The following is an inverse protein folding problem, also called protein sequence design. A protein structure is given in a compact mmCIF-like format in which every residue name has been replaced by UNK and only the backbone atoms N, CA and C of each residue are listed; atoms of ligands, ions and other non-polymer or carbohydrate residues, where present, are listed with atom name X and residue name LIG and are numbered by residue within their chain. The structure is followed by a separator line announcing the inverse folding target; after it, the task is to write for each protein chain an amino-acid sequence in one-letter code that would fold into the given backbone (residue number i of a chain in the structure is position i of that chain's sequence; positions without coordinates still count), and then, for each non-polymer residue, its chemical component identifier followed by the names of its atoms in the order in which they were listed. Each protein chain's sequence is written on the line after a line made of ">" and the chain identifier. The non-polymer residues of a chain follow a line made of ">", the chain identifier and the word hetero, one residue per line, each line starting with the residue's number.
data_IF_096833294843
#
_entry.id   IF_096833294843
#
_cell.length_a   1.000
_cell.length_b   1.000
_cell.length_c   1.000
_cell.angle_alpha   90.00
_cell.angle_beta   90.00
_cell.angle_gamma   90.00
#
_symmetry.space_group_name_H-M   'P 1'
#
loop_
_entity.id
_entity.type
_entity.pdbx_description
1 polymer ?
#
# COMPACT_ATOMS: atom_id res chain seq x y z
N UNK A 1 36.25 41.16 -9.65
CA UNK A 1 36.10 39.83 -9.01
C UNK A 1 34.47 40.10 -9.40
N UNK A 2 33.75 38.42 -9.10
CA UNK A 2 32.75 38.27 -9.77
C UNK A 2 31.43 39.17 -8.71
N UNK A 3 30.27 38.68 -9.56
CA UNK A 3 28.78 38.58 -9.01
C UNK A 3 28.39 36.50 -8.94
N UNK A 4 28.44 36.29 -7.73
CA UNK A 4 27.70 34.89 -7.45
C UNK A 4 26.68 34.74 -7.31
N UNK A 5 26.02 34.22 -7.86
CA UNK A 5 24.54 33.88 -7.53
C UNK A 5 24.45 32.74 -7.12
N UNK A 6 24.11 32.75 -5.45
CA UNK A 6 23.78 31.39 -4.94
C UNK A 6 23.04 30.63 -5.66
N UNK A 7 23.82 29.14 -6.01
CA UNK A 7 23.17 28.20 -6.49
C UNK A 7 21.99 27.66 -6.47
N UNK A 8 20.74 28.01 -6.69
CA UNK A 8 19.86 27.03 -6.38
C UNK A 8 20.28 25.58 -6.33
N UNK A 9 19.91 25.21 -5.29
CA UNK A 9 19.86 23.45 -4.93
C UNK A 9 18.66 22.47 -5.36
N UNK A 10 19.09 21.83 -6.34
CA UNK A 10 17.78 21.16 -6.59
C UNK A 10 17.50 19.82 -5.30
N UNK A 11 16.63 20.53 -4.82
CA UNK A 11 15.44 20.39 -4.30
C UNK A 11 15.06 18.74 -4.55
N UNK A 12 15.96 17.68 -3.85
CA UNK A 12 15.14 16.30 -3.73
C UNK A 12 14.44 15.68 -3.66
N UNK A 13 13.40 15.94 -4.43
CA UNK A 13 12.37 15.75 -4.46
C UNK A 13 11.53 15.29 -5.86
N UNK A 14 12.41 14.20 -6.42
CA UNK A 14 12.03 13.74 -7.93
C UNK A 14 10.85 12.73 -7.29
N UNK A 15 9.25 13.34 -7.94
CA UNK A 15 8.29 12.60 -7.89
C UNK A 15 8.49 11.20 -8.69
N UNK A 16 9.42 10.26 -8.28
CA UNK A 16 9.56 8.83 -8.96
C UNK A 16 8.47 8.19 -8.31
N UNK A 17 7.13 8.17 -8.96
CA UNK A 17 6.55 6.71 -8.75
C UNK A 17 5.33 7.67 -8.03
N UNK A 18 4.40 7.56 -8.89
CA UNK A 18 2.52 8.73 -7.89
C UNK A 18 2.12 7.23 -7.14
N UNK A 19 2.23 6.01 -8.17
CA UNK A 19 1.73 4.61 -7.72
C UNK A 19 2.25 3.89 -6.10
N UNK A 20 3.21 3.92 -5.69
CA UNK A 20 3.61 3.20 -4.74
C UNK A 20 3.31 3.20 -3.08
N UNK A 21 2.35 4.78 -3.23
CA UNK A 21 1.91 4.98 -1.68
C UNK A 21 0.45 4.26 -1.26
N UNK A 22 0.93 3.14 -0.27
CA UNK A 22 -0.52 2.28 0.32
C UNK A 22 -1.30 3.44 1.58
N UNK A 23 -2.66 2.96 1.49
CA UNK A 23 -2.96 3.74 2.13
C UNK A 23 -3.20 3.49 3.38
N UNK A 24 -3.16 4.50 4.50
CA UNK A 24 -2.37 4.62 5.58
C UNK A 24 -1.34 4.85 5.75
N UNK A 25 -0.35 5.02 5.07
CA UNK A 25 0.95 6.02 4.97
C UNK A 25 0.18 7.30 5.89
N UNK A 26 1.09 8.04 7.00
CA UNK A 26 0.99 8.50 7.57
C UNK A 26 2.27 9.18 7.97
N UNK A 27 2.44 10.65 8.99
CA UNK A 27 3.42 11.02 9.29
C UNK A 27 4.26 9.99 10.41
N UNK A 28 3.32 9.28 11.13
CA UNK A 28 3.64 8.57 12.18
C UNK A 28 3.46 6.90 12.09
N UNK A 29 3.65 6.50 10.29
CA UNK A 29 2.97 5.06 9.85
C UNK A 29 3.63 5.13 8.51
N UNK A 30 4.91 4.76 8.02
CA UNK A 30 5.47 4.16 6.89
C UNK A 30 4.56 3.22 6.48
N UNK A 31 4.70 2.96 5.31
CA UNK A 31 4.04 1.80 3.94
C UNK A 31 4.08 0.46 4.85
N UNK A 32 5.44 -0.26 5.49
CA UNK A 32 5.28 -1.64 6.27
C UNK A 32 4.30 -1.68 7.47
N UNK A 33 4.36 -0.74 8.30
CA UNK A 33 3.40 -0.48 9.43
C UNK A 33 2.52 -0.60 9.15
N UNK A 34 1.90 0.15 8.32
CA UNK A 34 0.67 0.75 7.81
C UNK A 34 0.02 -0.92 7.45
N UNK A 35 1.02 -1.75 6.42
CA UNK A 35 0.17 -3.24 5.71
C UNK A 35 0.51 -4.09 6.78
N UNK A 36 0.92 -4.09 7.96
CA UNK A 36 1.41 -4.74 9.32
C UNK A 36 0.19 -4.31 10.08
N UNK A 37 -0.37 -3.63 10.13
CA UNK A 37 -1.79 -3.36 11.04
C UNK A 37 -3.14 -3.71 10.25
N UNK A 38 -2.84 -3.71 8.28
CA UNK A 38 -4.16 -4.01 7.70
C UNK A 38 -3.72 -5.74 7.75
N UNK A 39 -2.80 -6.05 8.04
CA UNK A 39 -2.82 -7.38 7.92
C UNK A 39 -3.96 -8.16 9.74
N UNK A 40 -3.18 -7.83 10.81
CA UNK A 40 -3.63 -7.81 11.90
C UNK A 40 -5.33 -7.99 12.36
N UNK A 41 -5.62 -6.82 11.28
CA UNK A 41 -7.24 -6.69 11.28
C UNK A 41 -7.38 -7.24 10.37
N UNK A 42 -6.99 -8.01 9.06
CA UNK A 42 -7.47 -8.64 8.03
C UNK A 42 -7.80 -10.29 8.16
N UNK A 43 -7.88 -10.92 7.20
CA UNK A 43 -7.46 -12.20 6.64
C UNK A 43 -9.10 -12.65 6.44
N UNK A 44 -10.10 -12.21 6.61
CA UNK A 44 -11.74 -12.80 6.14
C UNK A 44 -11.55 -12.65 4.90
N UNK A 45 -12.52 -13.35 4.29
CA UNK A 45 -12.84 -13.40 2.73
C UNK A 45 -13.57 -12.07 2.52
N UNK A 46 -13.67 -11.71 1.52
CA UNK A 46 -14.74 -10.55 1.41
C UNK A 46 -15.60 -11.57 0.58
N UNK A 47 -17.10 -10.58 0.66
CA UNK A 47 -18.55 -11.83 0.12
C UNK A 47 -18.80 -10.83 -0.21
N UNK A 48 -20.26 -10.94 -1.27
CA UNK A 48 -20.76 -9.91 -1.72
C UNK A 48 -22.19 -10.00 -1.41
N UNK A 49 -23.20 -9.28 -1.50
CA UNK A 49 -24.59 -9.14 -0.29
C UNK A 49 -25.18 -10.87 -0.71
N UNK A 50 -25.05 -11.04 -2.12
CA UNK A 50 -25.17 -12.75 -1.53
C UNK A 50 -24.24 -13.80 -1.33
N UNK A 51 -23.80 -13.12 -0.24
CA UNK A 51 -22.91 -13.94 0.63
C UNK A 51 -21.78 -15.11 -0.63
N UNK A 52 -21.60 -14.91 -1.37
CA UNK A 52 -21.10 -15.51 -2.26
C UNK A 52 -19.25 -14.79 -2.03
N UNK A 53 -18.25 -15.90 -1.70
CA UNK A 53 -16.98 -15.25 -1.73
C UNK A 53 -16.18 -14.95 -2.71
N UNK A 54 -16.50 -13.63 -3.27
CA UNK A 54 -15.56 -12.68 -4.21
C UNK A 54 -13.88 -12.52 -4.14
N UNK A 55 -13.65 -12.58 -2.80
CA UNK A 55 -11.81 -12.84 -2.56
C UNK A 55 -11.65 -13.71 -1.69
N UNK A 56 -10.80 -14.99 -1.86
CA UNK A 56 -10.65 -15.78 -0.66
C UNK A 56 -9.93 -14.91 0.82
N UNK A 57 -9.84 -15.88 1.90
CA UNK A 57 -9.30 -15.14 2.80
C UNK A 57 -7.59 -15.34 3.07
N UNK A 58 -6.33 -14.71 3.33
CA UNK A 58 -5.41 -14.53 3.01
C UNK A 58 -4.61 -16.19 3.37
N UNK A 59 -3.65 -16.59 2.42
CA UNK A 59 -3.50 -18.00 2.76
C UNK A 59 -4.69 -19.41 2.34
N UNK A 60 -5.39 -19.20 2.35
CA UNK A 60 -6.73 -20.07 2.14
C UNK A 60 -7.15 -20.67 0.75
N UNK A 61 -6.33 -19.74 -0.46
CA UNK A 61 -6.87 -20.09 -1.81
C UNK A 61 -6.40 -21.29 -2.37
N UNK A 62 -5.46 -22.53 -1.82
CA UNK A 62 -4.68 -23.72 -2.73
C UNK A 62 -6.43 -24.76 -2.11
N UNK A 63 -7.34 -24.06 -0.76
CA UNK A 63 -8.22 -25.45 -0.43
C UNK A 63 -9.55 -24.99 -1.15
N UNK A 64 -9.65 -23.96 -1.41
CA UNK A 64 -11.61 -23.19 -2.20
C UNK A 64 -11.60 -22.90 -3.07
N UNK A 65 -10.90 -23.00 -4.13
CA UNK A 65 -10.40 -22.84 -5.70
C UNK A 65 -10.85 -24.14 -6.56
N UNK A 66 -10.43 -25.39 -6.05
CA UNK A 66 -11.21 -26.90 -6.08
C UNK A 66 -12.56 -26.99 -6.04
N UNK A 67 -13.31 -26.63 -5.57
CA UNK A 67 -15.01 -26.74 -5.64
C UNK A 67 -15.81 -25.17 -6.13
N UNK A 68 -15.47 -25.12 -7.97
CA UNK A 68 -16.55 -24.97 -8.14
C UNK A 68 -16.63 -25.38 -9.49
#
# INVERSE_FOLDING_TARGET
>A
MAPTKPKKSPQSGEKKLTLKRVKGENFYRDAKSAARVKMLNGGKAVRDRDGKIVKAAAFQKGIIINYQ
#
